data_IF_805301148291
#
_entry.id   IF_805301148291
#
_cell.length_a   1.000
_cell.length_b   1.000
_cell.length_c   1.000
_cell.angle_alpha   90.00
_cell.angle_beta   90.00
_cell.angle_gamma   90.00
#
_symmetry.space_group_name_H-M   'P 1'
#
loop_
_entity.id
_entity.type
_entity.pdbx_description
1 polymer ?
#
# COMPACT_ATOMS: atom_id res chain seq x y z
N UNK A 1 -3.32 14.11 6.52
CA UNK A 1 -1.78 14.70 7.53
C UNK A 1 -1.92 13.51 8.22
N UNK A 2 -0.60 13.18 8.56
CA UNK A 2 0.07 13.00 9.51
C UNK A 2 0.76 13.91 10.83
N UNK A 3 0.94 13.98 11.70
CA UNK A 3 1.69 14.85 13.03
C UNK A 3 3.02 14.12 13.32
N UNK A 4 4.01 14.25 13.47
CA UNK A 4 5.19 13.87 13.84
C UNK A 4 5.91 14.91 14.67
N UNK A 5 5.64 14.79 16.25
CA UNK A 5 6.09 15.27 16.97
C UNK A 5 7.21 14.98 17.79
N UNK A 6 8.41 15.89 17.47
CA UNK A 6 9.98 15.41 17.97
C UNK A 6 10.26 16.06 19.53
N UNK A 7 9.75 17.26 19.64
CA UNK A 7 9.39 18.11 21.15
C UNK A 7 8.02 17.95 21.55
N UNK A 8 8.26 18.57 22.84
CA UNK A 8 6.81 19.29 23.61
C UNK A 8 6.90 20.30 24.66
N UNK A 9 6.93 21.30 24.64
CA UNK A 9 7.13 22.15 26.51
C UNK A 9 5.43 22.42 26.47
N UNK A 10 5.12 21.86 27.16
CA UNK A 10 3.68 22.43 27.51
C UNK A 10 3.45 23.51 28.39
N UNK A 11 4.22 24.26 29.06
CA UNK A 11 4.47 25.47 29.90
C UNK A 11 5.83 25.34 30.95
N UNK A 12 5.88 26.42 31.57
CA UNK A 12 7.31 26.43 32.32
C UNK A 12 7.32 25.35 32.97
N UNK A 13 8.60 24.79 32.46
CA UNK A 13 9.33 23.66 33.30
C UNK A 13 10.25 24.23 34.61
N UNK A 14 10.39 25.13 35.04
CA UNK A 14 10.42 25.41 36.20
C UNK A 14 9.48 25.61 37.49
N UNK A 15 8.21 25.45 36.83
CA UNK A 15 6.96 25.12 38.06
C UNK A 15 6.42 23.53 37.63
N UNK A 16 7.36 23.15 37.39
CA UNK A 16 7.26 21.10 37.23
C UNK A 16 6.17 20.91 36.25
N UNK A 17 5.92 22.06 35.00
CA UNK A 17 5.71 21.04 33.40
C UNK A 17 6.18 20.53 33.02
N UNK A 18 5.79 19.36 32.35
CA UNK A 18 6.46 18.42 31.81
C UNK A 18 6.91 19.28 29.94
N UNK A 19 8.02 18.58 30.08
CA UNK A 19 8.30 18.78 28.70
C UNK A 19 9.07 17.01 27.75
N UNK A 20 8.47 17.24 26.65
CA UNK A 20 9.35 15.45 25.86
C UNK A 20 9.89 16.43 24.89
N UNK A 21 11.18 15.88 24.75
CA UNK A 21 12.31 15.84 23.77
C UNK A 21 12.74 15.10 23.34
N UNK A 22 12.88 14.41 21.75
CA UNK A 22 13.69 12.95 21.28
C UNK A 22 13.21 12.59 20.55
N UNK A 23 13.82 11.74 19.42
CA UNK A 23 13.67 11.14 18.20
C UNK A 23 12.49 10.27 17.86
N UNK A 24 11.75 10.84 16.48
CA UNK A 24 10.52 9.50 16.42
C UNK A 24 11.23 8.68 15.27
N UNK A 25 11.05 7.12 15.79
CA UNK A 25 11.90 6.58 14.74
C UNK A 25 10.90 5.55 14.16
N UNK A 26 10.31 5.64 12.58
CA UNK A 26 9.58 4.48 12.00
C UNK A 26 10.25 3.34 11.09
N UNK A 27 9.79 2.57 11.27
CA UNK A 27 10.59 1.27 10.41
C UNK A 27 10.40 1.17 9.23
N UNK A 28 10.55 0.02 8.54
CA UNK A 28 10.14 0.04 7.18
C UNK A 28 8.46 -0.56 7.10
N UNK A 29 8.07 -0.56 6.01
CA UNK A 29 6.91 -0.79 5.61
C UNK A 29 5.74 -0.69 7.01
N UNK A 30 5.93 0.39 7.14
CA UNK A 30 4.68 1.19 8.49
C UNK A 30 3.51 1.55 7.61
N UNK A 31 2.15 0.96 8.14
CA UNK A 31 1.19 2.01 7.37
C UNK A 31 0.86 3.04 8.99
N UNK A 32 0.84 4.08 8.20
CA UNK A 32 0.27 5.14 9.03
C UNK A 32 -0.43 6.02 8.41
N UNK A 33 -1.75 5.76 8.50
CA UNK A 33 -2.69 6.78 7.89
C UNK A 33 -3.01 8.29 8.08
N UNK A 34 -4.21 8.59 7.39
CA UNK A 34 -4.36 10.22 8.37
C UNK A 34 -4.81 10.00 9.58
N UNK A 35 -5.00 11.53 9.98
CA UNK A 35 -4.66 11.88 11.45
C UNK A 35 -4.44 11.46 12.38
N UNK A 36 -2.74 10.44 12.33
CA UNK A 36 -2.05 10.02 13.22
C UNK A 36 -1.54 11.03 13.59
N UNK A 37 -0.85 11.15 15.23
CA UNK A 37 -0.67 11.96 16.03
C UNK A 37 0.90 10.88 16.42
N UNK A 38 1.86 11.25 16.27
CA UNK A 38 3.19 10.28 16.89
C UNK A 38 4.09 11.60 17.53
N UNK A 39 3.97 11.03 18.65
CA UNK A 39 4.71 12.04 20.41
C UNK A 39 6.20 11.20 20.09
N UNK A 40 6.75 12.31 20.83
CA UNK A 40 7.97 12.41 21.25
C UNK A 40 8.58 10.84 21.79
N UNK A 41 10.15 10.52 21.30
CA UNK A 41 10.44 9.17 22.04
C UNK A 41 10.07 8.09 21.13
N UNK A 42 8.76 7.70 20.36
CA UNK A 42 8.23 6.77 20.03
C UNK A 42 9.21 5.98 18.92
N UNK A 43 8.88 4.72 18.85
CA UNK A 43 9.76 3.72 18.01
C UNK A 43 7.99 3.26 17.33
N UNK A 44 8.43 2.81 16.08
CA UNK A 44 7.13 2.16 15.30
C UNK A 44 8.69 1.31 14.66
N UNK A 45 7.48 0.09 15.14
CA UNK A 45 8.47 -1.32 14.65
C UNK A 45 8.15 -1.57 12.80
N UNK A 46 8.84 -2.14 11.76
CA UNK A 46 9.17 -2.68 10.69
C UNK A 46 7.51 -3.39 10.76
N UNK A 47 6.86 -3.33 9.50
CA UNK A 47 5.76 -4.20 9.50
C UNK A 47 4.34 -3.56 10.03
N UNK A 48 3.99 -3.27 10.71
CA UNK A 48 3.30 -2.36 11.78
C UNK A 48 2.41 -1.32 11.25
N UNK A 49 0.89 -2.00 11.44
CA UNK A 49 -0.26 -1.11 10.86
C UNK A 49 -1.02 -0.22 12.16
N UNK A 50 -1.33 0.99 11.79
CA UNK A 50 -2.12 1.56 12.74
C UNK A 50 -3.01 2.28 11.76
N UNK A 51 -4.35 2.55 13.17
CA UNK A 51 -5.34 2.45 12.42
C UNK A 51 -5.51 4.46 12.91
N UNK A 52 -6.48 4.32 11.20
CA UNK A 52 -6.58 5.70 11.21
C UNK A 52 -6.73 6.60 12.44
N UNK A 53 -6.27 8.01 12.83
CA UNK A 53 -6.80 8.76 14.13
C UNK A 53 -6.12 8.59 15.46
N UNK A 54 -5.19 7.37 15.43
CA UNK A 54 -4.41 7.08 16.43
C UNK A 54 -3.52 7.95 17.06
N UNK A 55 -3.76 8.16 18.25
CA UNK A 55 -2.21 8.48 19.26
C UNK A 55 -1.26 8.31 19.81
N UNK A 56 -0.09 7.84 19.05
CA UNK A 56 0.95 7.20 19.62
C UNK A 56 1.74 7.66 20.53
N UNK A 57 1.70 7.13 21.64
CA UNK A 57 2.68 7.54 22.50
C UNK A 57 3.27 6.74 23.15
N UNK A 58 3.22 5.44 22.70
CA UNK A 58 4.61 4.25 22.98
C UNK A 58 5.10 3.48 21.99
N UNK A 59 5.84 3.28 22.10
CA UNK A 59 6.54 2.44 20.91
C UNK A 59 5.65 1.08 20.87
N UNK A 60 5.46 0.52 19.70
CA UNK A 60 4.71 -0.25 18.72
C UNK A 60 6.23 -1.14 18.05
N UNK A 61 5.95 -2.42 18.58
CA UNK A 61 6.76 -3.58 17.83
C UNK A 61 6.23 -3.91 16.81
N UNK A 62 6.99 -4.84 16.16
CA UNK A 62 7.18 -4.92 14.39
C UNK A 62 6.02 -6.29 14.26
N UNK A 63 5.27 -5.93 13.45
CA UNK A 63 4.34 -7.06 12.90
C UNK A 63 2.98 -7.27 13.70
N UNK A 64 2.44 -5.91 13.80
CA UNK A 64 1.73 -5.16 14.66
C UNK A 64 0.39 -4.32 14.01
N UNK A 65 -0.97 -5.04 14.97
CA UNK A 65 -2.02 -3.93 14.72
C UNK A 65 -2.16 -3.12 15.72
N UNK A 66 -2.27 -1.63 15.70
CA UNK A 66 -2.21 -1.09 16.85
C UNK A 66 -3.39 0.44 16.77
N UNK A 67 -3.87 0.38 17.48
CA UNK A 67 -5.25 1.47 17.34
C UNK A 67 -5.71 2.03 18.26
N UNK A 68 -6.20 3.75 18.58
CA UNK A 68 -6.76 4.26 18.88
C UNK A 68 -6.25 5.32 19.92
N UNK A 69 -6.84 6.00 20.19
CA UNK A 69 -6.03 7.58 21.12
C UNK A 69 -6.39 7.30 22.86
N UNK A 70 -5.39 6.98 23.69
CA UNK A 70 -3.94 6.63 23.29
C UNK A 70 -3.68 5.24 22.38
N UNK A 71 -3.27 5.20 21.37
CA UNK A 71 -2.98 4.16 20.70
C UNK A 71 -2.67 2.92 21.78
N UNK A 72 -3.21 1.30 21.50
CA UNK A 72 -2.84 0.27 21.82
C UNK A 72 -2.61 -0.95 20.63
N UNK A 73 -1.61 -1.65 21.20
CA UNK A 73 -1.41 -2.83 20.29
C UNK A 73 -2.50 -3.79 20.68
N UNK A 74 -3.61 -4.04 19.39
CA UNK A 74 -4.83 -4.93 19.74
C UNK A 74 -4.31 -6.63 18.97
N UNK A 75 -3.00 -6.58 18.19
CA UNK A 75 -2.34 -7.70 17.61
C UNK A 75 -1.21 -7.98 17.65
N UNK A 76 -0.88 -8.57 17.58
CA UNK A 76 0.56 -9.15 17.16
C UNK A 76 1.02 -9.93 16.57
N UNK A 77 2.25 -9.49 16.21
CA UNK A 77 3.07 -10.82 14.86
C UNK A 77 1.70 -11.25 13.63
N UNK A 78 1.22 -10.45 13.19
CA UNK A 78 0.18 -10.14 12.56
C UNK A 78 0.56 -10.42 11.05
N UNK A 79 1.60 -9.41 11.12
CA UNK A 79 2.05 -8.86 9.47
C UNK A 79 3.52 -9.14 9.50
N UNK A 80 4.18 -9.51 8.19
CA UNK A 80 3.29 -9.91 7.37
C UNK A 80 2.56 -11.14 7.46
N UNK A 81 1.25 -11.25 6.74
CA UNK A 81 0.99 -12.48 6.78
C UNK A 81 1.17 -13.51 4.97
N UNK A 82 2.16 -14.92 5.33
CA UNK A 82 2.66 -15.82 4.56
C UNK A 82 1.12 -16.10 3.57
N UNK A 83 0.67 -15.69 2.78
CA UNK A 83 -0.13 -16.56 1.95
C UNK A 83 0.44 -17.68 0.94
N UNK A 84 -0.40 -19.19 1.30
CA UNK A 84 -0.10 -20.17 0.34
C UNK A 84 -0.65 -19.92 -1.30
N UNK A 85 -0.27 -20.83 -2.43
CA UNK A 85 -0.44 -20.63 -3.42
C UNK A 85 -1.77 -20.34 -3.86
N UNK A 86 -2.66 -20.94 -3.19
CA UNK A 86 -3.74 -20.95 -3.58
C UNK A 86 -4.74 -19.50 -3.14
N UNK A 87 -4.44 -19.01 -2.22
CA UNK A 87 -4.95 -18.18 -1.39
C UNK A 87 -4.45 -16.66 -2.44
N UNK A 88 -2.66 -16.49 -2.36
CA UNK A 88 -2.89 -15.62 -2.97
C UNK A 88 -2.49 -16.05 -4.53
N UNK A 89 -3.07 -17.23 -5.45
CA UNK A 89 -4.01 -17.20 -6.85
C UNK A 89 -5.31 -16.86 -6.78
N UNK A 90 -5.96 -16.80 -5.49
CA UNK A 90 -7.60 -16.30 -5.75
C UNK A 90 -7.41 -14.73 -4.90
N UNK A 91 -6.55 -14.35 -4.75
CA UNK A 91 -6.14 -12.50 -4.47
C UNK A 91 -5.90 -11.86 -5.52
N UNK A 92 -5.21 -12.75 -6.58
CA UNK A 92 -4.52 -11.45 -7.29
C UNK A 92 -5.51 -11.58 -8.06
N UNK A 93 -6.04 -12.87 -8.86
CA UNK A 93 -7.17 -13.25 -9.56
C UNK A 93 -8.81 -11.77 -9.09
N UNK A 94 -9.07 -12.05 -8.14
CA UNK A 94 -10.32 -11.37 -7.21
C UNK A 94 -9.80 -9.82 -7.82
N UNK A 95 -8.34 -9.27 -7.43
CA UNK A 95 -8.21 -7.80 -8.00
C UNK A 95 -7.78 -7.37 -9.59
N UNK A 96 -7.42 -8.64 -10.53
CA UNK A 96 -7.42 -8.58 -11.86
C UNK A 96 -9.00 -8.37 -12.45
N UNK A 97 -9.88 -9.04 -11.80
CA UNK A 97 -11.03 -9.49 -12.26
C UNK A 97 -12.30 -7.87 -12.01
N UNK A 98 -12.09 -7.77 -10.58
CA UNK A 98 -12.58 -6.21 -10.39
C UNK A 98 -11.95 -5.30 -11.49
N UNK A 99 -10.47 -5.60 -12.02
CA UNK A 99 -10.48 -4.43 -13.08
C UNK A 99 -10.99 -4.61 -13.71
N UNK A 100 -10.87 -5.84 -14.65
CA UNK A 100 -11.40 -5.88 -16.23
C UNK A 100 -12.98 -5.83 -16.21
N UNK A 101 -13.78 -5.86 -14.83
CA UNK A 101 -15.14 -5.38 -14.58
C UNK A 101 -15.07 -3.81 -14.76
N UNK A 102 -14.40 -3.09 -14.22
CA UNK A 102 -14.34 -1.23 -14.44
C UNK A 102 -14.13 -0.82 -15.67
N UNK A 103 -13.01 -1.97 -16.65
CA UNK A 103 -12.66 -2.06 -17.72
C UNK A 103 -13.80 -1.92 -18.83
N UNK A 104 -14.48 -2.50 -18.70
CA UNK A 104 -16.10 -2.81 -19.66
C UNK A 104 -17.08 -1.54 -19.58
N UNK A 105 -16.63 -0.98 -18.50
CA UNK A 105 -17.56 0.44 -18.22
C UNK A 105 -16.66 1.42 -19.06
N UNK A 106 -15.51 1.28 -19.40
CA UNK A 106 -14.89 2.25 -20.32
C UNK A 106 -14.46 1.81 -21.78
N UNK A 107 -15.13 0.78 -22.03
CA UNK A 107 -15.18 0.08 -23.56
C UNK A 107 -14.18 -0.27 -23.62
N UNK A 108 -13.07 -0.66 -23.11
CA UNK A 108 -12.20 -1.58 -23.56
C UNK A 108 -12.20 -2.92 -23.93
N UNK A 109 -11.91 -3.38 -25.03
CA UNK A 109 -12.27 -4.77 -25.72
C UNK A 109 -10.76 -5.61 -25.44
N UNK A 110 -11.05 -6.85 -25.66
CA UNK A 110 -10.04 -7.76 -26.21
C UNK A 110 -8.38 -7.63 -24.97
N UNK A 111 -9.01 -7.45 -24.04
CA UNK A 111 -7.99 -7.20 -22.91
C UNK A 111 -7.94 -9.10 -22.35
N UNK A 112 -7.17 -10.01 -22.09
CA UNK A 112 -6.95 -11.35 -21.13
C UNK A 112 -5.82 -10.99 -20.01
N UNK A 113 -6.08 -11.53 -19.24
CA UNK A 113 -5.24 -11.42 -18.05
C UNK A 113 -4.89 -12.82 -17.52
N UNK A 114 -3.71 -13.10 -17.08
CA UNK A 114 -3.45 -14.32 -16.23
C UNK A 114 -2.18 -14.04 -15.46
N UNK A 115 -2.21 -14.70 -14.29
CA UNK A 115 -1.56 -15.21 -13.46
C UNK A 115 -0.67 -16.26 -12.82
N UNK A 116 0.55 -15.86 -13.03
CA UNK A 116 1.39 -17.62 -13.03
C UNK A 116 2.06 -17.33 -11.23
N UNK A 117 1.43 -18.37 -10.73
CA UNK A 117 1.56 -18.02 -9.29
C UNK A 117 2.77 -18.78 -8.84
N UNK A 118 3.51 -19.37 -9.60
CA UNK A 118 4.78 -19.98 -9.42
C UNK A 118 5.90 -18.91 -9.83
N UNK A 119 6.08 -18.28 -10.98
CA UNK A 119 6.73 -17.19 -11.51
C UNK A 119 6.15 -15.78 -10.50
N UNK A 120 5.27 -15.56 -9.89
CA UNK A 120 4.60 -14.37 -9.40
C UNK A 120 4.36 -13.23 -9.77
N UNK A 121 3.82 -13.58 -11.67
CA UNK A 121 4.02 -12.46 -12.78
C UNK A 121 2.25 -12.36 -13.07
N UNK A 122 2.03 -11.27 -13.13
CA UNK A 122 0.82 -11.12 -14.22
C UNK A 122 1.10 -11.11 -15.21
N UNK A 123 0.23 -11.52 -16.04
CA UNK A 123 0.77 -10.97 -17.86
C UNK A 123 -0.91 -10.28 -18.24
N UNK A 124 -0.58 -9.06 -18.62
CA UNK A 124 -1.74 -8.51 -19.78
C UNK A 124 -1.88 -8.43 -21.00
N UNK A 125 -2.13 -9.34 -21.99
CA UNK A 125 -2.39 -9.14 -22.85
C UNK A 125 -3.58 -8.47 -23.47
N UNK A 126 -3.26 -8.20 -24.85
CA UNK A 126 -4.17 -6.84 -25.61
C UNK A 126 -4.36 -7.57 -27.42
N UNK A 127 -5.22 -7.67 -27.74
CA UNK A 127 -5.58 -8.24 -29.05
C UNK A 127 -5.00 -9.74 -29.04
N UNK A 128 -4.63 -10.12 -30.85
CA UNK A 128 -3.93 -11.32 -30.83
C UNK A 128 -2.55 -11.26 -31.35
N UNK A 129 -1.69 -10.02 -31.56
CA UNK A 129 -0.16 -9.96 -31.81
C UNK A 129 0.60 -10.45 -30.38
N UNK A 130 1.86 -10.84 -30.99
CA UNK A 130 2.80 -10.93 -29.83
C UNK A 130 3.08 -9.24 -28.90
N UNK A 131 2.90 -8.30 -29.86
CA UNK A 131 3.09 -7.12 -29.11
C UNK A 131 2.62 -6.63 -28.29
N UNK A 132 1.19 -7.24 -28.09
CA UNK A 132 0.74 -7.16 -27.01
C UNK A 132 0.82 -7.57 -25.54
N UNK A 133 1.38 -8.11 -24.86
CA UNK A 133 1.85 -8.22 -23.70
C UNK A 133 2.92 -7.35 -22.80
N UNK A 134 2.36 -7.55 -22.16
CA UNK A 134 3.09 -6.82 -20.50
C UNK A 134 2.79 -7.79 -19.69
N UNK A 135 3.99 -7.84 -18.68
CA UNK A 135 4.63 -8.34 -17.55
C UNK A 135 4.80 -7.94 -16.20
N UNK A 136 3.98 -8.27 -15.32
CA UNK A 136 3.91 -7.73 -14.02
C UNK A 136 4.93 -8.66 -13.09
N UNK A 137 6.00 -8.73 -12.83
CA UNK A 137 6.89 -9.34 -11.67
C UNK A 137 6.38 -8.74 -10.52
N UNK A 138 5.67 -9.34 -9.33
CA UNK A 138 4.70 -9.27 -7.88
C UNK A 138 6.29 -8.77 -7.19
N UNK A 139 7.29 -10.16 -7.33
CA UNK A 139 8.00 -10.35 -6.33
C UNK A 139 9.52 -9.07 -6.66
N UNK A 140 9.51 -9.28 -7.40
CA UNK A 140 10.58 -8.00 -7.86
C UNK A 140 10.12 -6.20 -8.44
N UNK A 141 8.87 -6.30 -8.30
CA UNK A 141 8.16 -5.19 -8.26
C UNK A 141 8.41 -4.25 -9.84
N UNK A 142 8.56 -5.04 -10.76
CA UNK A 142 9.20 -4.69 -12.19
C UNK A 142 8.19 -4.91 -12.64
N UNK A 143 8.20 -3.85 -14.53
CA UNK A 143 7.40 -3.79 -15.44
C UNK A 143 8.00 -4.22 -16.57
N UNK A 144 7.68 -5.61 -17.19
CA UNK A 144 8.02 -6.16 -18.54
C UNK A 144 7.56 -5.86 -19.98
N UNK A 145 8.09 -5.76 -20.74
CA UNK A 145 6.83 -5.61 -21.96
C UNK A 145 6.50 -4.14 -22.89
N UNK A 146 5.89 -4.10 -23.68
CA UNK A 146 5.39 -2.77 -24.23
C UNK A 146 4.81 -2.02 -23.05
N UNK A 147 4.89 -0.49 -22.43
CA UNK A 147 4.05 0.05 -21.95
C UNK A 147 3.13 0.61 -22.64
N UNK A 148 2.14 0.95 -22.50
CA UNK A 148 0.73 1.58 -23.14
C UNK A 148 -0.05 2.07 -22.26
N UNK A 149 -1.22 3.25 -22.51
CA UNK A 149 -2.09 3.27 -21.69
C UNK A 149 -3.00 2.56 -20.76
N UNK A 150 -3.47 1.40 -21.34
CA UNK A 150 -4.20 -0.14 -20.80
C UNK A 150 -3.53 -0.34 -19.38
N UNK A 151 -2.07 -0.89 -20.24
CA UNK A 151 -1.45 -1.42 -19.31
C UNK A 151 -0.42 -0.30 -18.04
N UNK A 152 -0.44 1.26 -18.56
CA UNK A 152 -0.30 1.70 -17.12
C UNK A 152 -1.38 1.87 -16.18
N UNK A 153 -2.95 1.81 -16.66
CA UNK A 153 -3.72 1.89 -15.97
C UNK A 153 -4.12 0.67 -15.17
N UNK A 154 -3.54 -0.45 -15.59
CA UNK A 154 -3.64 -1.85 -14.90
C UNK A 154 -2.82 -1.63 -13.79
N UNK A 155 -0.99 -1.06 -13.85
CA UNK A 155 0.04 -0.63 -13.32
C UNK A 155 -0.58 0.39 -11.63
N UNK A 156 -1.12 0.94 -12.51
CA UNK A 156 -1.97 2.44 -11.07
C UNK A 156 -2.76 1.85 -10.81
N UNK A 157 -4.09 0.80 -10.87
CA UNK A 157 -5.03 -0.05 -9.86
C UNK A 157 -3.82 -1.36 -9.19
N UNK A 158 -3.45 -1.45 -9.60
CA UNK A 158 -2.52 -2.61 -8.95
C UNK A 158 -2.31 -2.14 -7.62
N UNK A 159 -1.50 -0.69 -8.19
CA UNK A 159 -0.96 -0.05 -6.75
C UNK A 159 -2.13 0.52 -5.75
N UNK A 160 -3.04 0.56 -6.20
CA UNK A 160 -4.31 1.19 -5.18
C UNK A 160 -4.81 -0.10 -4.29
N UNK A 161 -4.57 -1.44 -4.82
CA UNK A 161 -4.65 -2.86 -4.06
C UNK A 161 -3.27 -2.78 -3.23
N UNK A 162 -2.19 -2.38 -3.37
CA UNK A 162 -0.96 -2.47 -2.64
C UNK A 162 -0.14 -3.14 -3.69
N UNK A 163 -0.66 -3.39 -4.54
CA UNK A 163 0.67 -4.13 -5.54
C UNK A 163 1.91 -3.30 -6.43
N UNK A 164 2.47 -2.93 -5.55
CA UNK A 164 3.45 -1.61 -6.31
C UNK A 164 4.36 -2.50 -6.93
N UNK A 165 4.13 -1.90 -8.43
CA UNK A 165 5.20 -1.93 -9.51
C UNK A 165 5.95 -0.64 -10.40
N UNK A 166 7.00 -0.56 -10.07
CA UNK A 166 7.72 0.65 -10.24
C UNK A 166 8.31 1.09 -11.99
N UNK A 167 8.53 1.70 -12.18
CA UNK A 167 9.30 2.58 -13.42
C UNK A 167 8.96 3.64 -12.92
N UNK A 168 9.97 4.16 -14.26
CA UNK A 168 10.97 5.42 -14.39
C UNK A 168 9.36 6.57 -15.19
N UNK A 169 8.42 5.66 -15.33
CA UNK A 169 7.27 6.44 -15.35
C UNK A 169 6.37 6.54 -14.01
N UNK A 170 5.42 7.77 -13.80
CA UNK A 170 4.48 7.75 -12.84
C UNK A 170 3.08 7.28 -13.43
N UNK A 171 2.56 6.65 -11.86
CA UNK A 171 1.22 6.08 -12.30
C UNK A 171 0.06 6.72 -12.98
N UNK A 172 0.06 6.34 -14.28
CA UNK A 172 -1.25 7.01 -14.49
C UNK A 172 -2.99 6.34 -14.64
N UNK A 173 -4.10 6.89 -14.46
CA UNK A 173 -5.16 5.83 -14.79
C UNK A 173 -5.75 6.57 -16.12
N UNK A 174 -6.34 5.72 -17.01
CA UNK A 174 -7.49 6.32 -17.97
C UNK A 174 -8.50 6.62 -17.07
N UNK A 175 -8.96 8.01 -17.39
CA UNK A 175 -9.79 8.41 -16.67
C UNK A 175 -11.32 8.16 -16.92
N UNK A 176 -12.13 7.79 -16.25
CA UNK A 176 -13.36 7.36 -16.61
C UNK A 176 -14.23 8.90 -17.07
N UNK A 177 -15.08 8.33 -18.43
CA UNK A 177 -15.84 9.27 -18.89
C UNK A 177 -16.98 9.35 -18.83
N UNK A 178 -17.70 10.11 -17.46
CA UNK A 178 -18.69 10.11 -17.33
C UNK A 178 -19.75 10.32 -18.46
N UNK A 179 -20.95 9.18 -18.66
CA UNK A 179 -21.69 9.36 -19.40
C UNK A 179 -22.81 10.65 -18.76
N UNK A 180 -23.01 11.68 -19.15
CA UNK A 180 -23.81 12.95 -19.16
C UNK A 180 -25.19 11.93 -19.46
#
# INVERSE_FOLDING_TARGET
EVMIWTHGAWLDVTQGFPSDFGPVKIGNNVWLPARCIVLPNVTIGDDSVIGIGSTINKDIPSGCLAVGSPCKVIKENCYPKELNNDELQKKVLEITNNWCKLHRDKNIKDVEIDYDVSKKTITLKQGTTEIGFTHYDVSKKEMIGGSNEISEDLRDYLRREGIKIYTDSPFKSIKQEWIQ
#
